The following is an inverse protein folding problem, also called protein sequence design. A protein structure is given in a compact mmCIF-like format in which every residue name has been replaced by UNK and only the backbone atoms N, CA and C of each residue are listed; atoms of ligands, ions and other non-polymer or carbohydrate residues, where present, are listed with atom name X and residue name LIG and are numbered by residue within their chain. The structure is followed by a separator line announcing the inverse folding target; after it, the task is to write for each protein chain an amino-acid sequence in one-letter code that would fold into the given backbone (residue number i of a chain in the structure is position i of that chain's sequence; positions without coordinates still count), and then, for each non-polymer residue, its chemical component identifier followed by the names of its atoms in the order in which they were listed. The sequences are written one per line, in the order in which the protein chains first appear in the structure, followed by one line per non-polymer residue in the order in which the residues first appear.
data_IF_464656794092
#
_entry.id   IF_464656794092
#
_cell.length_a   1.000
_cell.length_b   1.000
_cell.length_c   1.000
_cell.angle_alpha   90.00
_cell.angle_beta   90.00
_cell.angle_gamma   90.00
#
_symmetry.space_group_name_H-M   'P 1'
#
loop_
_entity.id
_entity.type
_entity.pdbx_description
1 polymer ?
#
# COMPACT_ATOMS: atom_id res chain seq x y z
N UNK A 1 49.57 -1.46 -23.93
CA UNK A 1 49.07 -1.99 -22.15
C UNK A 1 48.72 -0.99 -21.97
N UNK A 2 48.78 0.19 -21.50
CA UNK A 2 48.19 1.13 -20.59
C UNK A 2 46.68 1.64 -21.12
N UNK A 3 46.72 2.01 -22.55
CA UNK A 3 45.55 2.20 -23.37
C UNK A 3 44.47 1.26 -23.49
N UNK A 4 44.82 -0.28 -23.18
CA UNK A 4 43.50 -1.33 -23.61
C UNK A 4 43.14 -1.86 -21.57
N UNK A 5 44.01 -1.45 -20.75
CA UNK A 5 44.01 -1.06 -19.47
C UNK A 5 42.67 -0.37 -18.93
N UNK A 6 42.78 0.76 -19.80
CA UNK A 6 42.09 2.11 -19.55
C UNK A 6 40.24 2.33 -20.05
N UNK A 7 40.59 1.70 -21.33
CA UNK A 7 39.34 1.17 -21.92
C UNK A 7 38.29 -0.24 -20.86
N UNK A 8 39.19 -0.63 -20.22
CA UNK A 8 38.58 -2.34 -19.73
C UNK A 8 38.01 -1.46 -18.18
N UNK A 9 38.39 -0.59 -17.81
CA UNK A 9 37.84 0.19 -16.05
C UNK A 9 36.87 1.21 -16.71
N UNK A 10 37.10 2.07 -18.14
CA UNK A 10 35.63 2.81 -18.21
C UNK A 10 34.93 1.87 -18.52
N UNK A 11 34.67 1.08 -19.42
CA UNK A 11 33.10 -0.40 -19.71
C UNK A 11 33.16 -0.90 -18.86
N UNK A 12 33.82 -1.11 -17.42
CA UNK A 12 33.45 -1.62 -16.60
C UNK A 12 32.69 -1.02 -15.77
N UNK A 13 33.24 0.28 -15.16
CA UNK A 13 32.74 1.20 -14.58
C UNK A 13 30.99 2.28 -15.55
N UNK A 14 31.17 1.66 -16.36
CA UNK A 14 29.84 2.25 -17.84
C UNK A 14 28.84 1.05 -17.15
N UNK A 15 29.24 -0.24 -17.18
CA UNK A 15 28.02 -1.50 -16.90
C UNK A 15 27.60 -1.38 -15.59
N UNK A 16 28.71 -0.70 -14.27
CA UNK A 16 27.88 -0.86 -13.03
C UNK A 16 27.18 0.31 -12.77
N UNK A 17 27.42 1.08 -13.25
CA UNK A 17 26.13 2.42 -13.67
C UNK A 17 24.75 1.77 -14.04
N UNK A 18 24.58 1.00 -15.17
CA UNK A 18 23.93 0.32 -15.76
C UNK A 18 22.96 -0.59 -15.09
N UNK A 19 23.65 -1.51 -13.98
CA UNK A 19 23.13 -2.13 -13.33
C UNK A 19 22.78 -1.91 -12.01
N UNK A 20 22.97 -0.50 -11.62
CA UNK A 20 22.22 0.07 -10.75
C UNK A 20 21.16 1.09 -10.58
N UNK A 21 20.55 0.93 -11.57
CA UNK A 21 19.29 1.89 -11.50
C UNK A 21 18.49 1.24 -10.49
N UNK A 22 17.87 1.52 -8.78
CA UNK A 22 17.19 1.93 -8.64
C UNK A 22 15.78 1.07 -8.77
N UNK A 23 15.21 -0.55 -8.50
CA UNK A 23 14.03 -0.59 -9.09
C UNK A 23 13.72 0.25 -8.72
N UNK A 24 12.59 1.00 -9.91
CA UNK A 24 11.81 1.94 -9.82
C UNK A 24 10.49 1.21 -8.78
N UNK A 25 9.90 2.23 -8.19
CA UNK A 25 8.83 1.78 -7.64
C UNK A 25 7.03 1.26 -8.22
N UNK A 26 7.40 0.57 -8.35
CA UNK A 26 6.61 -0.18 -8.89
C UNK A 26 5.55 -0.94 -9.17
N UNK A 27 4.19 0.04 -8.27
CA UNK A 27 2.47 -0.72 -7.87
C UNK A 27 2.07 -1.06 -9.17
N UNK A 28 1.90 -2.70 -9.06
CA UNK A 28 0.81 -3.40 -10.32
C UNK A 28 -0.93 -2.70 -9.67
N UNK A 29 -1.36 -1.98 -10.46
CA UNK A 29 -2.73 -1.50 -10.48
C UNK A 29 -3.65 -2.43 -10.56
N UNK A 30 -3.56 -3.60 -11.29
CA UNK A 30 -3.87 -4.55 -11.64
C UNK A 30 -4.36 -5.56 -10.59
N UNK A 31 -3.35 -5.46 -9.14
CA UNK A 31 -3.02 -5.98 -7.82
C UNK A 31 -3.91 -5.47 -7.07
N UNK A 32 -3.81 -3.93 -6.80
CA UNK A 32 -4.08 -2.86 -5.67
C UNK A 32 -6.09 -3.40 -6.45
N UNK A 33 -6.63 -3.39 -6.99
CA UNK A 33 -7.50 -3.99 -7.82
C UNK A 33 -8.75 -4.86 -7.58
N UNK A 34 -7.76 -6.28 -7.78
CA UNK A 34 -7.85 -7.19 -7.09
C UNK A 34 -8.15 -7.58 -5.39
N UNK A 35 -7.07 -6.64 -4.95
CA UNK A 35 -7.72 -6.38 -3.19
C UNK A 35 -8.27 -5.91 -2.87
N UNK A 36 -8.81 -4.61 -3.83
CA UNK A 36 -9.98 -4.27 -3.40
C UNK A 36 -11.22 -5.14 -3.14
N UNK A 37 -11.22 -5.96 -4.44
CA UNK A 37 -12.68 -6.65 -4.97
C UNK A 37 -12.95 -7.77 -3.56
N UNK A 38 -11.67 -8.44 -3.24
CA UNK A 38 -11.45 -9.59 -2.37
C UNK A 38 -11.79 -8.82 -0.88
N UNK A 39 -11.15 -7.77 -0.70
CA UNK A 39 -11.60 -6.71 0.80
C UNK A 39 -13.48 -6.46 0.88
N UNK A 40 -13.59 -6.14 0.04
CA UNK A 40 -15.25 -6.16 -0.18
C UNK A 40 -15.79 -7.40 -0.29
N UNK A 41 -15.27 -8.22 -0.83
CA UNK A 41 -16.23 -9.32 -0.62
C UNK A 41 -15.91 -10.05 0.08
N UNK A 42 -15.07 -10.34 0.74
CA UNK A 42 -14.52 -11.35 2.17
C UNK A 42 -15.49 -11.57 2.93
N UNK A 43 -16.03 -10.48 3.49
CA UNK A 43 -17.15 -9.82 4.30
C UNK A 43 -18.54 -9.54 3.98
N UNK A 44 -18.79 -9.05 2.97
CA UNK A 44 -19.63 -8.47 1.97
C UNK A 44 -20.35 -7.14 2.86
N UNK A 45 -21.63 -7.16 2.45
CA UNK A 45 -21.91 -5.92 3.30
C UNK A 45 -22.01 -5.74 4.48
N UNK A 46 -21.40 -4.65 4.98
CA UNK A 46 -21.43 -3.90 6.51
C UNK A 46 -22.51 -4.80 7.45
N UNK A 47 -22.11 -5.82 8.49
CA UNK A 47 -23.33 -6.40 9.50
C UNK A 47 -24.14 -4.66 9.63
N UNK A 48 -25.21 -4.72 10.17
CA UNK A 48 -26.15 -4.54 10.71
C UNK A 48 -26.06 -4.61 12.56
N UNK A 49 -25.14 -4.78 12.93
CA UNK A 49 -25.24 -5.53 14.49
C UNK A 49 -24.24 -4.35 14.79
N UNK A 50 -23.40 -4.12 14.05
CA UNK A 50 -21.89 -3.72 13.56
C UNK A 50 -22.20 -1.77 14.05
N UNK A 51 -23.31 -1.42 13.53
CA UNK A 51 -24.11 -0.04 13.00
C UNK A 51 -23.77 0.79 14.45
N UNK A 52 -23.82 0.16 15.65
CA UNK A 52 -24.06 1.19 16.70
C UNK A 52 -22.26 1.13 17.19
N UNK A 53 -21.26 0.59 17.06
CA UNK A 53 -20.45 0.49 17.22
C UNK A 53 -19.35 1.33 16.41
N UNK A 54 -19.91 1.62 15.01
CA UNK A 54 -19.29 2.22 13.76
C UNK A 54 -18.97 3.46 14.64
N UNK A 55 -17.58 4.15 14.11
CA UNK A 55 -16.84 4.94 15.16
C UNK A 55 -16.38 5.42 13.14
N UNK A 56 -16.66 7.12 14.09
CA UNK A 56 -15.44 8.06 11.91
C UNK A 56 -14.11 7.92 12.16
N UNK A 57 -13.72 7.03 11.34
CA UNK A 57 -12.10 7.58 10.98
C UNK A 57 -12.04 8.45 10.19
N UNK A 58 -11.28 9.53 10.38
CA UNK A 58 -11.19 10.58 9.29
C UNK A 58 -10.22 10.31 7.84
N UNK A 59 -10.77 10.13 7.05
CA UNK A 59 -10.07 9.59 5.81
C UNK A 59 -8.58 10.42 5.48
N UNK A 60 -7.64 10.20 5.27
CA UNK A 60 -6.34 10.64 5.24
C UNK A 60 -6.00 11.49 3.89
N UNK A 61 -7.21 11.96 3.10
CA UNK A 61 -6.95 12.56 2.13
C UNK A 61 -5.79 13.19 1.33
N UNK A 62 -5.63 14.57 2.71
CA UNK A 62 -4.31 15.26 2.35
C UNK A 62 -3.19 14.52 1.94
N UNK A 63 -3.23 13.15 2.50
CA UNK A 63 -1.46 11.88 2.05
C UNK A 63 -1.55 12.16 0.70
N UNK A 64 -2.48 11.64 0.09
CA UNK A 64 -2.85 11.50 -1.37
C UNK A 64 -3.04 12.28 -2.06
N UNK A 65 -3.02 13.60 -1.77
CA UNK A 65 -3.07 14.52 -2.51
C UNK A 65 -2.17 15.18 -3.42
N UNK A 66 -1.93 15.55 -4.80
CA UNK A 66 -1.58 16.00 -6.18
C UNK A 66 -1.88 17.01 -6.17
N UNK A 67 -1.24 18.30 -6.76
CA UNK A 67 -1.53 19.47 -7.26
C UNK A 67 -1.10 19.15 -8.34
N UNK A 68 -0.68 18.42 -9.30
CA UNK A 68 -0.42 17.94 -10.54
C UNK A 68 0.93 18.38 -11.20
N UNK A 69 1.78 18.67 -10.81
CA UNK A 69 3.35 19.21 -10.61
C UNK A 69 4.34 17.78 -11.05
N UNK A 70 5.01 18.03 -12.12
CA UNK A 70 6.02 17.24 -12.77
C UNK A 70 6.92 16.64 -11.26
N UNK A 71 6.93 15.30 -10.91
CA UNK A 71 7.78 14.55 -9.89
C UNK A 71 6.52 14.47 -8.28
N UNK A 72 5.58 14.61 -8.56
CA UNK A 72 4.72 14.57 -7.90
C UNK A 72 3.73 13.00 -7.89
N UNK A 73 4.25 12.19 -9.09
CA UNK A 73 3.71 10.88 -9.05
C UNK A 73 4.69 9.89 -8.16
N UNK A 74 6.03 10.35 -8.14
CA UNK A 74 6.78 9.37 -7.14
C UNK A 74 6.64 9.20 -5.75
N UNK A 75 5.87 10.75 -5.24
CA UNK A 75 5.83 10.97 -4.19
C UNK A 75 4.41 10.30 -3.87
N UNK A 76 3.35 10.46 -4.62
CA UNK A 76 2.29 9.80 -4.03
C UNK A 76 2.17 8.25 -4.70
N UNK A 77 3.64 8.07 -4.94
CA UNK A 77 3.28 6.18 -5.20
C UNK A 77 4.29 5.68 -4.37
N UNK A 78 5.24 6.51 -3.39
CA UNK A 78 5.74 6.40 -1.69
C UNK A 78 4.82 6.37 -1.00
N UNK A 79 3.46 7.14 -0.89
CA UNK A 79 2.44 7.07 -0.01
C UNK A 79 1.28 5.94 0.05
N UNK A 80 1.25 5.12 -1.54
CA UNK A 80 0.56 4.48 -1.62
C UNK A 80 1.40 2.86 -1.59
N UNK A 81 2.61 2.81 -1.15
CA UNK A 81 3.15 1.75 -0.95
C UNK A 81 3.47 1.98 0.58
N UNK A 82 3.31 3.15 1.04
CA UNK A 82 3.61 3.04 2.91
C UNK A 82 1.92 2.30 3.31
N UNK A 83 1.25 3.16 2.34
CA UNK A 83 -0.51 2.26 2.43
C UNK A 83 -0.69 1.17 2.62
N UNK A 84 0.09 0.62 1.53
CA UNK A 84 -0.09 -1.54 1.63
C UNK A 84 1.08 -1.74 2.78
N UNK A 85 1.83 -0.82 2.63
CA UNK A 85 2.45 -1.54 3.95
C UNK A 85 2.00 -1.85 5.30
N UNK A 86 1.35 -0.90 5.94
CA UNK A 86 0.17 -0.60 6.79
C UNK A 86 -0.87 -1.32 7.01
N UNK A 87 -1.27 -1.58 5.49
CA UNK A 87 -2.67 -2.53 5.70
C UNK A 87 -1.67 -4.11 5.86
N UNK A 88 -0.79 -4.47 5.18
CA UNK A 88 0.07 -5.74 5.14
C UNK A 88 0.36 -5.68 6.77
N UNK A 89 0.92 -4.53 7.41
CA UNK A 89 1.23 -4.89 9.21
C UNK A 89 -0.10 -5.01 9.81
N UNK A 90 -1.31 -4.76 9.51
CA UNK A 90 -2.40 -4.73 9.75
C UNK A 90 -2.70 -6.25 10.23
N UNK A 91 -2.36 -6.89 9.12
CA UNK A 91 -2.72 -8.48 8.98
C UNK A 91 -2.24 -9.55 9.10
N UNK A 92 -1.05 -9.43 10.31
CA UNK A 92 0.28 -9.94 10.15
C UNK A 92 -0.19 -10.78 11.32
N UNK A 93 -1.13 -10.38 12.22
CA UNK A 93 -1.93 -11.43 13.22
C UNK A 93 -3.01 -12.38 12.46
N UNK A 94 -2.72 -13.99 13.04
CA UNK A 94 -3.62 -14.64 12.10
C UNK A 94 -4.86 -15.08 12.90
N UNK A 95 -5.91 -13.95 13.50
CA UNK A 95 -6.87 -13.95 14.22
C UNK A 95 -7.73 -12.53 13.53
N UNK A 96 -8.55 -13.68 12.74
CA UNK A 96 -9.59 -12.86 12.02
C UNK A 96 -11.10 -13.10 11.98
N UNK A 97 -12.23 -12.65 11.54
CA UNK A 97 -13.79 -13.02 11.87
C UNK A 97 -14.07 -14.31 11.21
N UNK A 98 -14.14 -15.50 11.51
CA UNK A 98 -14.82 -16.74 11.09
C UNK A 98 -15.93 -15.99 10.20
N UNK A 99 -16.49 -15.40 10.01
CA UNK A 99 -17.53 -14.88 9.17
C UNK A 99 -16.89 -14.52 7.54
N UNK A 100 -15.70 -14.09 7.87
CA UNK A 100 -14.98 -13.99 6.54
C UNK A 100 -14.64 -15.04 5.75
N UNK A 101 -14.95 -14.86 3.80
CA UNK A 101 -14.55 -16.12 3.09
C UNK A 101 -12.59 -16.22 3.30
N UNK A 102 -12.36 -17.04 3.91
CA UNK A 102 -11.05 -17.51 4.00
C UNK A 102 -10.39 -17.48 2.86
N UNK A 103 -10.61 -18.07 1.88
CA UNK A 103 -9.77 -17.86 0.66
C UNK A 103 -9.66 -16.74 0.33
N UNK A 104 -10.73 -15.85 0.23
CA UNK A 104 -10.51 -14.22 -0.45
C UNK A 104 -9.59 -13.62 0.74
N UNK A 105 -9.46 -14.12 2.26
CA UNK A 105 -8.46 -13.79 2.81
C UNK A 105 -7.28 -13.57 2.45
N UNK A 106 -7.25 -15.26 2.32
CA UNK A 106 -5.74 -15.51 2.18
C UNK A 106 -5.23 -15.01 0.49
N UNK A 107 -6.20 -14.86 -0.24
CA UNK A 107 -5.71 -14.24 -1.51
C UNK A 107 -5.32 -12.79 -1.23
N UNK A 108 -6.27 -11.62 -0.54
CA UNK A 108 -6.03 -10.76 -0.40
C UNK A 108 -4.14 -10.47 0.61
N UNK A 109 -4.51 -11.49 1.54
CA UNK A 109 -3.20 -11.50 2.05
C UNK A 109 -2.07 -11.63 1.46
N UNK A 110 -1.74 -12.37 0.72
CA UNK A 110 -1.25 -12.83 -0.52
C UNK A 110 -0.29 -11.91 -1.43
N UNK A 111 -1.78 -11.15 -2.20
CA UNK A 111 -1.18 -9.87 -3.20
C UNK A 111 -0.96 -9.00 -2.36
N UNK A 112 -1.19 -8.42 -0.86
CA UNK A 112 -0.33 -7.38 -0.43
C UNK A 112 0.84 -7.90 0.24
N UNK A 113 1.00 -8.71 0.76
CA UNK A 113 2.55 -8.61 0.98
C UNK A 113 3.44 -9.25 -0.42
N UNK A 114 2.94 -9.65 -1.41
CA UNK A 114 4.01 -10.02 -2.48
C UNK A 114 4.23 -8.73 -3.37
N UNK A 115 2.89 -7.78 -3.30
CA UNK A 115 2.64 -6.25 -3.86
C UNK A 115 4.03 -5.28 -2.75
N UNK A 116 3.98 -5.86 -1.37
CA UNK A 116 4.96 -4.84 -0.89
C UNK A 116 6.44 -5.41 -1.27
N UNK A 117 6.76 -6.57 -0.91
CA UNK A 117 8.08 -7.28 -1.00
C UNK A 117 8.46 -6.65 -2.32
N UNK A 118 8.25 -7.19 -3.20
CA UNK A 118 8.47 -6.72 -4.57
C UNK A 118 8.95 -5.31 -4.68
N UNK A 119 7.94 -4.19 -4.35
CA UNK A 119 7.81 -2.75 -4.33
C UNK A 119 9.01 -2.23 -3.77
N UNK A 120 9.88 -1.91 -3.69
CA UNK A 120 11.20 -1.09 -2.87
C UNK A 120 11.20 0.48 -3.49
N UNK A 121 10.34 0.93 -2.62
CA UNK A 121 10.12 2.79 -3.47
C UNK A 121 11.27 3.41 -2.85
N UNK A 122 12.39 3.56 -3.39
CA UNK A 122 13.20 4.44 -2.88
C UNK A 122 13.05 5.48 -2.43
N UNK A 123 12.63 5.93 -0.89
CA UNK A 123 13.07 6.93 0.21
C UNK A 123 12.71 6.01 1.03
N UNK A 124 13.49 4.85 1.05
CA UNK A 124 13.03 3.66 2.35
C UNK A 124 13.81 3.92 3.49
N UNK A 125 14.09 4.73 4.12
CA UNK A 125 13.90 4.32 5.70
C UNK A 125 12.57 3.95 5.66
N UNK A 126 11.94 3.68 7.11
CA UNK A 126 11.10 2.18 7.47
C UNK A 126 9.66 3.33 7.30
N UNK A 127 8.37 2.66 7.32
CA UNK A 127 7.35 4.00 7.34
C UNK A 127 7.33 4.09 8.42
N UNK A 128 7.46 5.79 8.59
CA UNK A 128 7.32 6.50 10.20
C UNK A 128 9.04 6.96 10.57
N UNK A 129 9.87 7.41 9.10
CA UNK A 129 11.59 7.27 9.03
C UNK A 129 11.46 8.96 8.27
N UNK A 130 10.80 8.92 7.53
CA UNK A 130 10.49 10.34 6.92
C UNK A 130 9.21 10.88 7.67
N UNK A 131 9.81 12.72 8.12
CA UNK A 131 8.82 12.86 8.69
C UNK A 131 7.99 13.94 8.24
N UNK A 132 7.68 13.75 7.18
CA UNK A 132 6.55 14.71 5.97
C UNK A 132 5.61 14.88 6.34
N UNK A 133 4.61 15.21 6.05
CA UNK A 133 3.15 15.91 7.02
C UNK A 133 2.58 14.89 6.47
N UNK A 134 2.76 14.16 5.29
CA UNK A 134 2.01 13.14 4.60
C UNK A 134 1.79 11.89 5.10
N UNK A 135 3.28 11.33 5.28
CA UNK A 135 3.87 10.24 6.51
C UNK A 135 3.28 10.32 7.73
N UNK A 136 3.41 11.92 8.46
CA UNK A 136 2.54 11.87 9.92
C UNK A 136 1.23 11.71 9.59
N UNK A 137 0.37 12.17 8.94
CA UNK A 137 -1.41 11.97 8.63
C UNK A 137 -1.41 10.77 7.87
N UNK A 138 -0.61 10.01 7.13
CA UNK A 138 -0.83 8.61 7.49
C UNK A 138 -0.70 7.04 8.47
N UNK A 139 0.09 7.83 8.84
CA UNK A 139 0.53 7.38 10.54
C UNK A 139 -0.86 7.18 11.23
N UNK A 140 -0.94 8.31 11.60
CA UNK A 140 -2.03 8.84 12.40
C UNK A 140 -3.40 8.35 11.78
N UNK A 141 -3.80 7.77 10.40
CA UNK A 141 -4.98 7.01 10.18
C UNK A 141 -4.88 5.63 10.41
N UNK A 142 -3.63 4.81 10.89
CA UNK A 142 -3.35 4.10 10.81
C UNK A 142 -3.37 3.45 12.21
N UNK A 143 -3.11 4.38 12.73
CA UNK A 143 -3.11 4.22 13.88
C UNK A 143 -4.26 4.04 15.09
N UNK A 144 -5.35 4.87 14.19
CA UNK A 144 -6.13 4.89 14.53
C UNK A 144 -7.32 3.62 13.90
N UNK A 145 -7.05 3.21 12.91
CA UNK A 145 -7.06 2.10 12.89
C UNK A 145 -6.83 0.73 13.57
N UNK A 146 -5.75 0.85 14.21
CA UNK A 146 -5.22 -0.21 15.32
C UNK A 146 -5.55 0.03 16.45
N UNK A 147 -6.48 1.24 17.07
CA UNK A 147 -7.16 0.93 18.23
C UNK A 147 -8.14 0.74 17.87
N UNK A 148 -9.28 0.83 16.53
CA UNK A 148 -11.01 0.23 16.58
C UNK A 148 -9.92 -1.12 16.69
N UNK A 149 -9.06 -2.16 16.51
CA UNK A 149 -9.13 -3.37 16.52
C UNK A 149 -8.93 -3.92 18.22
N UNK A 150 -8.21 -2.64 19.05
CA UNK A 150 -7.74 -3.00 19.98
C UNK A 150 -9.54 -2.48 20.92
N UNK A 151 -10.00 -1.84 20.90
CA UNK A 151 -11.26 -0.71 21.33
C UNK A 151 -12.90 -1.29 21.33
N UNK A 152 -12.85 -2.24 20.63
CA UNK A 152 -14.19 -2.27 19.48
C UNK A 152 -14.21 -3.97 20.04
N UNK A 153 -15.71 -4.66 19.69
CA UNK A 153 -15.93 -5.83 19.54
C UNK A 153 -15.09 -6.50 18.28
N UNK A 154 -14.18 -7.80 18.46
CA UNK A 154 -13.85 -8.26 17.75
C UNK A 154 -14.38 -8.25 16.07
N UNK A 155 -15.73 -8.97 16.16
CA UNK A 155 -16.13 -8.80 14.86
C UNK A 155 -16.35 -7.22 14.22
N UNK A 156 -17.08 -6.59 14.88
CA UNK A 156 -17.37 -4.72 14.44
C UNK A 156 -15.85 -4.33 14.26
N UNK A 157 -15.00 -4.93 15.03
CA UNK A 157 -13.48 -3.74 15.13
C UNK A 157 -13.15 -4.25 13.15
N UNK A 158 -12.84 -5.10 12.98
CA UNK A 158 -12.53 -5.66 11.83
C UNK A 158 -13.32 -5.77 10.88
N UNK A 159 -14.68 -5.58 10.79
CA UNK A 159 -15.80 -4.80 10.09
C UNK A 159 -15.59 -3.39 9.66
N UNK A 160 -15.52 -2.42 10.47
CA UNK A 160 -15.28 -0.98 10.41
C UNK A 160 -13.68 -0.97 9.58
N UNK A 161 -12.33 -1.39 9.75
CA UNK A 161 -11.04 -1.70 9.10
C UNK A 161 -11.32 -1.95 8.06
N UNK A 162 -12.63 -3.25 7.71
CA UNK A 162 -12.46 -3.26 6.40
C UNK A 162 -12.95 -2.52 5.57
N UNK A 163 -14.21 -2.12 5.77
CA UNK A 163 -14.44 -0.55 5.10
C UNK A 163 -14.05 0.48 4.71
N UNK A 164 -12.82 0.86 5.89
CA UNK A 164 -12.32 2.14 6.08
C UNK A 164 -10.73 1.79 4.46
N UNK A 165 -10.53 0.38 4.99
CA UNK A 165 -9.60 -0.57 3.86
C UNK A 165 -9.83 0.04 2.30
N UNK A 166 -11.64 -0.87 2.47
CA UNK A 166 -12.26 -0.71 1.06
C UNK A 166 -12.36 0.60 0.39
N UNK A 167 -12.41 1.55 1.31
CA UNK A 167 -12.58 3.33 0.81
C UNK A 167 -11.29 3.37 0.36
N UNK A 168 -10.06 3.43 1.08
CA UNK A 168 -8.83 3.58 1.04
C UNK A 168 -8.47 3.24 -0.54
N UNK A 169 -8.65 1.82 -0.83
CA UNK A 169 -7.99 1.25 -1.62
C UNK A 169 -8.81 1.67 -3.06
N UNK A 170 -10.18 1.78 -2.96
CA UNK A 170 -10.93 2.71 -4.04
C UNK A 170 -10.35 4.44 -3.90
N UNK A 171 -10.36 4.61 -3.28
CA UNK A 171 -10.00 6.48 -3.40
C UNK A 171 -8.19 6.03 -4.49
N UNK A 172 -7.29 5.39 -3.79
CA UNK A 172 -5.92 5.28 -4.78
C UNK A 172 -6.78 4.48 -6.10
N UNK A 173 -7.16 3.94 -6.51
CA UNK A 173 -7.46 3.75 -8.10
C UNK A 173 -8.34 4.36 -8.52
N UNK A 174 -9.20 5.66 -7.90
CA UNK A 174 -10.44 6.62 -8.49
C UNK A 174 -9.51 7.79 -8.77
N UNK A 175 -8.11 7.99 -7.71
CA UNK A 175 -8.03 9.71 -7.76
C UNK A 175 -5.94 9.05 -7.98
N UNK A 176 -5.07 8.25 -7.90
CA UNK A 176 -4.27 8.12 -8.21
C UNK A 176 -3.77 6.80 -8.92
N UNK A 177 -4.58 6.52 -9.95
CA UNK A 177 -4.39 5.41 -11.08
C UNK A 177 -2.92 6.00 -11.97
N UNK A 178 -3.10 7.50 -12.23
CA UNK A 178 -1.66 7.64 -12.75
C UNK A 178 0.10 7.08 -11.99
N UNK A 179 -0.32 7.29 -11.02
CA UNK A 179 1.09 6.97 -9.96
C UNK A 179 0.66 5.26 -10.40
N UNK A 180 0.13 4.83 -10.75
CA UNK A 180 0.02 2.88 -10.65
C UNK A 180 0.54 2.63 -12.29
N UNK A 181 1.01 1.49 -12.10
CA UNK A 181 1.53 0.28 -13.59
C UNK A 181 0.19 -0.33 -13.84
N UNK A 182 -0.10 -0.12 -14.90
CA UNK A 182 -1.12 -0.78 -16.21
C UNK A 182 -0.61 -1.78 -16.92
N UNK A 183 0.09 -3.10 -16.40
CA UNK A 183 1.16 -4.04 -17.36
C UNK A 183 -0.62 -4.43 -18.57
N UNK A 184 0.02 -4.36 -19.92
CA UNK A 184 -1.16 -5.29 -19.87
C UNK A 184 -1.11 -6.77 -20.26
N UNK A 185 -2.36 -7.40 -20.31
CA UNK A 185 -2.54 -8.98 -20.22
C UNK A 185 -2.12 -9.05 -21.61
N UNK A 186 -0.82 -9.86 -21.03
CA UNK A 186 -0.41 -10.99 -22.55
C UNK A 186 -1.25 -12.05 -22.68
#
# INVERSE_FOLDING_TARGET
MALENTAWLCALFCISQVLSAPIKCQLDGHLIKTSYNLLKDMGGNFPQQCIKENVLVPFPRSAFASNGTAGQSDIIRTVIYETLYSINSLFENDDFPTDWDEIKLQDFQNIIYRQVDKSTCAGGSKPGSDDSARTATLRNYFERLASVLQEKNFFCAWEIVRKELVRTLDFIIEHNSDSLLWPKRI
#
